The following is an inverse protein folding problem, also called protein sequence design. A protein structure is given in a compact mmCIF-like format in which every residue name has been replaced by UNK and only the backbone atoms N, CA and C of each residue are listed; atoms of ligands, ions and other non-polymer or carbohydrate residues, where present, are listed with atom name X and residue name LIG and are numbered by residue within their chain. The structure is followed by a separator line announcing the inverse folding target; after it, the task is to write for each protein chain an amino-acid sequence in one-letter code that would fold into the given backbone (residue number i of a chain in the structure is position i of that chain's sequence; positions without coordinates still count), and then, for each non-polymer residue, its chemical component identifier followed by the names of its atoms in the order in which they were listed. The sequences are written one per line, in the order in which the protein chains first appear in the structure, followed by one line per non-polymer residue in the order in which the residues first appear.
data_IF_235261485531
#
_entry.id   IF_235261485531
#
_cell.length_a   1.000
_cell.length_b   1.000
_cell.length_c   1.000
_cell.angle_alpha   90.00
_cell.angle_beta   90.00
_cell.angle_gamma   90.00
#
_symmetry.space_group_name_H-M   'P 1'
#
loop_
_entity.id
_entity.type
_entity.pdbx_description
1 polymer ?
#
# COMPACT_ATOMS: atom_id res chain seq x y z
N UNK A 1 7.84 5.86 -18.47
CA UNK A 1 7.57 5.37 -17.28
C UNK A 1 6.52 5.95 -17.62
N UNK A 2 5.17 4.31 -17.98
CA UNK A 2 4.12 4.56 -17.61
C UNK A 2 3.54 4.21 -16.24
N UNK A 3 2.96 4.79 -15.58
CA UNK A 3 2.07 3.85 -14.13
C UNK A 3 0.75 4.04 -14.35
N UNK A 4 0.45 3.39 -13.91
CA UNK A 4 -1.36 2.40 -13.71
C UNK A 4 -1.54 2.48 -12.31
N UNK A 5 -2.69 3.22 -11.75
CA UNK A 5 -3.35 3.19 -10.82
C UNK A 5 -4.15 2.14 -10.76
N UNK A 6 -4.35 1.31 -10.21
CA UNK A 6 -5.40 0.37 -9.49
C UNK A 6 -6.09 0.17 -8.23
N UNK A 7 -7.45 -0.31 -8.11
CA UNK A 7 -7.75 -0.90 -6.60
C UNK A 7 -7.11 -1.85 -6.04
N UNK A 8 -6.64 -1.70 -4.85
CA UNK A 8 -5.57 -2.80 -4.09
C UNK A 8 -6.53 -4.31 -4.09
N UNK A 9 -5.88 -4.94 -4.77
CA UNK A 9 -6.13 -6.52 -4.94
C UNK A 9 -5.11 -7.42 -3.71
N UNK A 10 -5.90 -8.41 -3.82
CA UNK A 10 -5.13 -9.51 -2.44
C UNK A 10 -3.91 -10.00 -3.37
N UNK A 11 -3.53 -9.91 -4.41
CA UNK A 11 -1.77 -10.04 -5.32
C UNK A 11 -0.94 -9.12 -4.74
N UNK A 12 -1.58 -7.73 -4.68
CA UNK A 12 -0.84 -6.70 -4.49
C UNK A 12 -0.48 -6.08 -3.05
N UNK A 13 -1.56 -7.24 -2.13
CA UNK A 13 -1.60 -6.92 -0.73
C UNK A 13 -0.11 -6.67 -0.12
N UNK A 14 0.64 -7.59 -0.11
CA UNK A 14 1.67 -7.95 0.17
C UNK A 14 3.14 -6.75 0.03
N UNK A 15 2.92 -6.54 -1.15
CA UNK A 15 3.67 -5.50 -2.08
C UNK A 15 3.17 -4.26 -1.01
N UNK A 16 1.89 -3.75 -1.09
CA UNK A 16 1.01 -2.54 -0.24
C UNK A 16 1.55 -2.66 0.89
N UNK A 17 1.79 -3.71 1.71
CA UNK A 17 2.35 -3.95 3.31
C UNK A 17 3.84 -3.75 3.36
N UNK A 18 4.19 -3.95 2.66
CA UNK A 18 5.98 -3.72 2.77
C UNK A 18 6.10 -2.29 2.06
N UNK A 19 5.82 -1.29 0.97
CA UNK A 19 5.48 0.41 1.34
C UNK A 19 5.44 1.14 2.14
N UNK A 20 4.02 0.39 3.05
CA UNK A 20 3.24 1.10 3.96
C UNK A 20 4.16 0.92 5.75
N UNK A 21 4.77 -0.23 5.52
CA UNK A 21 5.78 -0.62 6.65
C UNK A 21 6.90 0.36 6.36
N UNK A 22 7.10 0.53 5.24
CA UNK A 22 8.24 1.22 5.11
C UNK A 22 8.22 3.05 5.50
N UNK A 23 6.76 2.98 4.78
CA UNK A 23 6.44 4.30 5.29
C UNK A 23 6.39 5.03 7.22
N UNK A 24 6.02 4.09 7.88
CA UNK A 24 5.91 3.89 9.02
C UNK A 24 7.50 3.80 9.44
N UNK A 25 8.22 2.95 9.08
CA UNK A 25 9.55 2.52 10.08
C UNK A 25 10.29 4.54 9.22
N UNK A 26 10.31 5.01 8.37
CA UNK A 26 10.98 6.18 7.96
C UNK A 26 10.38 7.38 8.82
N UNK A 27 9.67 7.24 9.74
CA UNK A 27 8.63 7.98 10.62
C UNK A 27 7.56 9.20 9.52
N UNK A 28 7.21 8.29 8.46
CA UNK A 28 6.48 9.17 7.78
C UNK A 28 4.88 8.87 7.71
N UNK A 29 4.37 7.72 8.33
CA UNK A 29 3.29 7.79 8.67
C UNK A 29 2.97 8.06 10.33
N UNK A 30 2.03 9.09 10.54
CA UNK A 30 1.70 9.40 12.05
C UNK A 30 0.21 9.19 11.70
N UNK A 31 -0.39 8.32 12.77
CA UNK A 31 -0.34 8.27 13.78
C UNK A 31 0.26 7.03 14.20
N UNK A 32 0.81 6.07 13.50
CA UNK A 32 0.55 4.60 13.00
C UNK A 32 2.38 4.31 13.20
N UNK A 33 2.92 3.56 14.32
CA UNK A 33 4.19 3.78 14.80
C UNK A 33 4.90 2.04 14.73
N UNK A 34 3.86 0.98 14.55
CA UNK A 34 3.60 -0.27 14.26
C UNK A 34 4.02 -0.62 13.03
N UNK A 35 4.48 -1.69 12.46
CA UNK A 35 4.51 -2.31 11.20
C UNK A 35 3.31 -3.11 11.44
N UNK A 36 2.31 -3.19 10.44
CA UNK A 36 1.00 -4.26 9.58
C UNK A 36 2.35 -5.68 9.01
N UNK A 37 1.59 -6.60 9.77
CA UNK A 37 1.55 -8.07 9.06
C UNK A 37 0.62 -7.72 7.81
N UNK A 38 0.38 -9.04 7.39
CA UNK A 38 -0.02 -9.25 6.38
C UNK A 38 -1.97 -8.75 6.56
N UNK A 39 -2.06 -10.11 7.33
CA UNK A 39 -3.31 -9.94 7.81
C UNK A 39 -3.75 -8.49 8.47
N UNK A 40 -3.22 -7.43 9.43
CA UNK A 40 -3.64 -6.19 9.84
C UNK A 40 -3.52 -5.29 8.56
N UNK A 41 -3.00 -5.56 7.70
CA UNK A 41 -2.93 -4.83 6.78
C UNK A 41 -4.13 -4.94 5.33
N UNK A 42 -4.52 -5.89 5.45
CA UNK A 42 -5.65 -6.10 5.16
C UNK A 42 -6.95 -5.57 5.92
N UNK A 43 -6.80 -5.56 6.84
CA UNK A 43 -8.10 -4.52 7.63
C UNK A 43 -7.92 -3.64 7.33
N UNK A 44 -6.66 -2.93 7.75
CA UNK A 44 -6.34 -1.86 7.82
C UNK A 44 -7.07 -0.86 6.37
N UNK A 45 -6.36 -1.70 5.11
CA UNK A 45 -6.56 -0.94 3.63
C UNK A 45 -8.43 -1.17 3.36
N UNK A 46 -8.66 -2.22 4.45
CA UNK A 46 -10.11 -2.04 3.82
C UNK A 46 -10.95 -1.50 4.74
N UNK A 47 -10.31 -0.75 5.93
CA UNK A 47 -11.41 0.40 6.56
C UNK A 47 -10.81 1.60 6.07
N UNK A 48 -9.91 1.57 4.54
CA UNK A 48 -10.16 3.06 3.98
C UNK A 48 -11.30 3.10 2.75
N UNK A 49 -11.24 4.48 2.79
CA UNK A 49 -12.83 4.58 1.90
C UNK A 49 -12.10 4.35 0.48
N UNK A 50 -10.92 4.00 0.35
CA UNK A 50 -10.21 3.59 -0.95
C UNK A 50 -8.64 3.14 -0.77
N UNK A 51 -8.24 2.27 -1.40
CA UNK A 51 -6.61 1.80 -1.48
C UNK A 51 -6.79 1.27 -2.88
N UNK A 52 -5.52 2.64 -3.19
CA UNK A 52 -4.91 2.23 -4.95
C UNK A 52 -4.06 1.75 -4.72
N UNK A 53 -3.09 1.33 -5.76
CA UNK A 53 -1.68 0.56 -5.88
C UNK A 53 -1.37 1.58 -6.76
N UNK A 54 -0.07 2.02 -7.27
CA UNK A 54 0.50 2.64 -8.51
C UNK A 54 1.26 1.24 -9.10
N UNK A 55 0.92 0.91 -9.68
CA UNK A 55 1.75 -0.60 -10.97
C UNK A 55 2.95 0.03 -11.90
N UNK A 56 4.11 0.16 -12.38
CA UNK A 56 4.86 -0.74 -13.05
C UNK A 56 4.47 -0.67 -14.36
N UNK A 57 4.43 0.09 -15.29
CA UNK A 57 3.59 -0.06 -16.85
C UNK A 57 4.23 -1.14 -17.05
N UNK A 58 5.51 -1.44 -17.23
CA UNK A 58 6.47 -2.76 -17.63
C UNK A 58 6.74 -3.46 -16.76
N UNK A 59 6.88 -3.33 -15.46
CA UNK A 59 7.34 -4.47 -14.69
C UNK A 59 6.28 -5.08 -14.23
N UNK A 60 5.35 -4.38 -14.16
CA UNK A 60 3.87 -4.68 -13.35
C UNK A 60 4.31 -4.75 -11.58
N UNK A 61 5.50 -4.44 -10.84
CA UNK A 61 5.14 -4.19 -9.91
C UNK A 61 4.79 -2.73 -8.90
N UNK A 62 4.56 -2.99 -8.26
CA UNK A 62 3.78 -2.25 -7.10
C UNK A 62 5.11 -1.36 -6.94
N UNK A 63 4.71 0.20 -7.33
CA UNK A 63 6.07 1.12 -7.28
C UNK A 63 5.11 2.22 -6.40
N UNK A 64 4.21 1.82 -5.81
CA UNK A 64 3.83 3.57 -4.64
C UNK A 64 2.49 2.75 -3.76
N UNK A 65 1.55 3.42 -3.18
CA UNK A 65 0.44 3.73 -2.63
C UNK A 65 0.03 4.72 -2.49
N UNK A 66 -1.48 4.90 -3.08
CA UNK A 66 -2.72 5.89 -2.77
C UNK A 66 -3.82 5.48 -1.67
N UNK A 67 -3.54 6.21 -0.55
CA UNK A 67 -5.05 5.76 0.24
C UNK A 67 -5.56 7.01 0.45
N UNK A 68 -6.59 6.82 0.02
CA UNK A 68 -7.80 7.95 0.61
C UNK A 68 -8.94 7.59 1.72
N UNK A 69 -8.64 8.48 2.75
CA UNK A 69 -9.45 7.98 4.02
C UNK A 69 -10.90 8.65 4.23
#
# INVERSE_FOLDING_TARGET
MSVEIKELSSENLAAAVEIWNRVVEDGVAFPQTEKLTLDAGREFFKEQSFTGVALDGETKRVAGLYILH
#
